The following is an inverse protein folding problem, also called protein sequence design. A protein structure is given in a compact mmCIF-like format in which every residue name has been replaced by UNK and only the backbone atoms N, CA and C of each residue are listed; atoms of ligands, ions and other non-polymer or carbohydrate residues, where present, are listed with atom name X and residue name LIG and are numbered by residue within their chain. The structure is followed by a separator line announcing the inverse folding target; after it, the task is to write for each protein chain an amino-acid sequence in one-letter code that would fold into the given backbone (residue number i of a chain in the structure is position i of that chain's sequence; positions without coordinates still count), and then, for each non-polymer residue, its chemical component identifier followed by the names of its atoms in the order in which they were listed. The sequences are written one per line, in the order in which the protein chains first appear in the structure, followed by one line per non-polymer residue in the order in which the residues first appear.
data_IF_904308583218
#
_entry.id   IF_904308583218
#
_cell.length_a   1.000
_cell.length_b   1.000
_cell.length_c   1.000
_cell.angle_alpha   90.00
_cell.angle_beta   90.00
_cell.angle_gamma   90.00
#
_symmetry.space_group_name_H-M   'P 1'
#
loop_
_entity.id
_entity.type
_entity.pdbx_description
1 polymer ?
#
# COMPACT_ATOMS: atom_id res chain seq x y z
N UNK A 1 -37.64 6.93 -0.64
CA UNK A 1 -36.97 6.45 0.49
C UNK A 1 -35.73 7.63 1.60
N UNK A 2 -35.17 8.55 0.31
CA UNK A 2 -34.58 9.35 0.94
C UNK A 2 -35.37 10.48 1.80
N UNK A 3 -36.40 10.87 1.38
CA UNK A 3 -37.65 11.85 1.95
C UNK A 3 -38.08 11.34 3.29
N UNK A 4 -37.86 9.57 3.49
CA UNK A 4 -38.61 9.01 4.62
C UNK A 4 -37.60 8.83 5.67
N UNK A 5 -36.14 9.11 5.06
CA UNK A 5 -34.50 9.08 6.00
C UNK A 5 -34.73 10.18 6.54
N UNK A 6 -34.77 11.52 6.02
CA UNK A 6 -34.83 12.58 6.31
C UNK A 6 -35.54 13.08 7.72
N UNK A 7 -36.94 12.40 7.53
CA UNK A 7 -38.19 12.65 8.55
C UNK A 7 -38.00 11.97 9.61
N UNK A 8 -36.98 11.15 9.53
CA UNK A 8 -37.16 10.05 11.01
C UNK A 8 -36.13 10.62 11.86
N UNK A 9 -37.06 10.98 13.55
CA UNK A 9 -35.89 11.94 14.15
C UNK A 9 -34.90 11.29 15.10
N UNK A 10 -34.72 9.83 14.60
CA UNK A 10 -33.52 9.01 14.97
C UNK A 10 -32.41 8.83 13.92
N UNK A 11 -32.63 9.62 13.08
CA UNK A 11 -31.76 9.63 11.50
C UNK A 11 -30.77 11.22 12.25
N UNK A 12 -29.13 10.82 11.46
CA UNK A 12 -28.55 11.98 11.37
C UNK A 12 -27.60 12.11 10.16
N UNK A 13 -28.21 12.60 9.70
CA UNK A 13 -27.80 12.83 8.13
C UNK A 13 -26.72 13.83 7.89
N UNK A 14 -25.26 13.37 7.61
CA UNK A 14 -24.26 13.54 7.30
C UNK A 14 -23.40 13.63 5.76
N UNK A 15 -23.68 15.08 4.91
CA UNK A 15 -23.07 14.60 3.94
C UNK A 15 -21.70 14.55 3.64
N UNK A 16 -21.18 14.02 2.96
CA UNK A 16 -19.60 13.47 2.37
C UNK A 16 -19.04 14.54 1.96
N UNK A 17 -18.01 14.73 2.51
CA UNK A 17 -16.78 15.70 2.07
C UNK A 17 -16.51 15.50 0.71
N UNK A 18 -15.71 16.47 0.15
CA UNK A 18 -15.24 16.05 -1.30
C UNK A 18 -13.90 15.06 -1.19
N UNK A 19 -13.40 15.02 -0.17
CA UNK A 19 -12.67 13.72 -0.66
C UNK A 19 -12.92 12.46 -0.32
N UNK A 20 -14.03 12.48 0.80
CA UNK A 20 -14.83 11.03 0.72
C UNK A 20 -15.83 10.53 -0.49
N UNK A 21 -16.34 11.74 -0.99
CA UNK A 21 -16.56 12.13 -2.50
C UNK A 21 -15.65 11.46 -3.57
N UNK A 22 -14.48 11.65 -3.88
CA UNK A 22 -13.43 11.63 -4.80
C UNK A 22 -13.10 9.80 -4.24
N UNK A 23 -13.19 9.45 -2.81
CA UNK A 23 -13.26 8.05 -2.56
C UNK A 23 -14.10 7.00 -2.82
N UNK A 24 -14.89 7.90 -2.55
CA UNK A 24 -16.24 6.84 -3.18
C UNK A 24 -16.18 6.53 -4.66
N UNK A 25 -15.91 7.21 -5.56
CA UNK A 25 -16.15 7.14 -7.42
C UNK A 25 -15.15 6.36 -7.62
N UNK A 26 -13.64 6.32 -6.39
CA UNK A 26 -12.96 5.71 -7.02
C UNK A 26 -12.80 4.01 -6.92
N UNK A 27 -13.40 4.20 -5.55
CA UNK A 27 -13.65 2.44 -5.19
C UNK A 27 -14.71 1.90 -5.53
N UNK A 28 -15.97 2.89 -6.25
CA UNK A 28 -16.75 2.20 -7.34
C UNK A 28 -16.47 1.61 -9.04
N UNK A 29 -15.01 2.52 -9.39
CA UNK A 29 -14.41 2.10 -10.43
C UNK A 29 -13.62 0.88 -9.62
N UNK A 30 -12.97 0.75 -8.77
CA UNK A 30 -12.29 0.03 -8.21
C UNK A 30 -12.87 -1.85 -8.17
N UNK A 31 -14.59 -1.30 -7.84
CA UNK A 31 -15.04 -2.59 -7.97
C UNK A 31 -15.70 -3.51 -9.01
N UNK A 32 -15.30 -2.53 -10.44
CA UNK A 32 -15.07 -3.01 -11.83
C UNK A 32 -13.93 -3.87 -11.92
N UNK A 33 -12.89 -4.18 -11.00
CA UNK A 33 -12.13 -4.98 -11.63
C UNK A 33 -11.86 -5.83 -10.77
N UNK A 34 -11.80 -7.31 -12.15
CA UNK A 34 -11.67 -8.87 -10.93
C UNK A 34 -10.82 -8.74 -10.38
N UNK A 35 -10.55 -8.43 -9.14
CA UNK A 35 -9.33 -8.56 -8.30
C UNK A 35 -9.37 -10.04 -7.46
N UNK A 36 -8.16 -10.65 -7.36
CA UNK A 36 -7.55 -11.35 -6.38
C UNK A 36 -6.08 -11.05 -5.56
N UNK A 37 -6.14 -11.53 -4.27
CA UNK A 37 -5.42 -11.44 -3.21
C UNK A 37 -4.59 -12.72 -2.98
N UNK A 38 -3.46 -12.25 -3.00
CA UNK A 38 -2.42 -13.48 -1.87
C UNK A 38 -1.82 -12.77 -1.17
N UNK A 39 -1.31 -13.85 0.24
CA UNK A 39 -0.94 -13.54 1.29
C UNK A 39 0.51 -14.22 1.33
N UNK A 40 1.56 -13.25 2.26
CA UNK A 40 2.67 -14.23 2.65
C UNK A 40 3.16 -13.53 3.60
N UNK A 41 3.92 -14.80 4.77
CA UNK A 41 4.41 -13.85 5.57
C UNK A 41 5.53 -13.93 5.28
N UNK A 42 6.24 -12.77 6.44
CA UNK A 42 7.52 -12.02 6.08
C UNK A 42 8.11 -12.08 7.82
N UNK A 43 9.22 -12.08 7.77
CA UNK A 43 10.60 -12.13 9.13
C UNK A 43 10.78 -10.34 8.86
N UNK A 44 10.02 -10.11 9.67
CA UNK A 44 10.20 -8.14 9.76
C UNK A 44 11.56 -8.26 10.54
N UNK A 45 12.40 -9.11 11.13
CA UNK A 45 13.79 -8.39 12.07
C UNK A 45 14.30 -7.64 11.16
N UNK A 46 15.19 -7.93 10.26
CA UNK A 46 15.57 -7.12 9.09
C UNK A 46 15.51 -5.83 8.95
N UNK A 47 14.04 -5.84 8.35
CA UNK A 47 13.35 -4.35 8.13
C UNK A 47 13.41 -3.75 9.32
N UNK A 48 12.87 -4.39 10.23
CA UNK A 48 13.27 -3.53 11.90
C UNK A 48 14.47 -3.18 12.31
N UNK A 49 15.53 -3.65 12.19
CA UNK A 49 16.67 -3.00 12.48
C UNK A 49 17.54 -2.30 11.85
N UNK A 50 16.70 -2.14 10.39
CA UNK A 50 17.29 -0.77 9.61
C UNK A 50 16.40 0.77 9.97
N UNK A 51 15.52 0.42 11.44
CA UNK A 51 15.04 1.81 11.61
C UNK A 51 16.19 2.33 12.69
N UNK A 52 15.82 3.97 12.36
CA UNK A 52 16.81 4.93 12.53
C UNK A 52 16.46 6.13 13.31
N UNK A 53 16.55 7.31 14.16
CA UNK A 53 16.32 8.23 13.76
C UNK A 53 15.45 8.90 12.60
N UNK A 54 13.83 9.28 12.62
CA UNK A 54 13.58 9.57 10.93
C UNK A 54 13.24 8.73 10.26
N UNK A 55 13.56 7.75 10.51
CA UNK A 55 13.92 6.57 9.51
C UNK A 55 12.22 5.34 10.23
N UNK A 56 10.87 5.35 9.78
CA UNK A 56 10.21 4.15 10.04
C UNK A 56 10.22 2.88 9.30
N UNK A 57 9.88 1.67 9.84
CA UNK A 57 9.80 0.46 8.95
C UNK A 57 8.80 0.54 7.77
N UNK A 58 7.83 1.47 7.71
CA UNK A 58 7.15 1.71 6.57
C UNK A 58 7.82 2.81 5.41
N UNK A 59 9.03 3.35 5.88
CA UNK A 59 10.17 4.16 5.24
C UNK A 59 10.98 2.61 3.91
N UNK A 60 11.27 1.51 4.38
CA UNK A 60 12.01 0.57 4.49
C UNK A 60 11.58 -0.11 3.58
N UNK A 61 9.62 -0.40 4.25
CA UNK A 61 8.81 -1.15 3.41
C UNK A 61 8.44 -0.44 2.05
N UNK A 62 8.55 0.60 1.74
CA UNK A 62 8.42 1.71 0.63
C UNK A 62 9.71 1.26 -0.35
N UNK A 63 10.81 1.92 0.22
CA UNK A 63 12.16 1.33 -1.00
C UNK A 63 12.26 0.13 -1.08
N UNK A 64 12.14 -0.98 -0.60
CA UNK A 64 11.44 -2.65 -0.74
C UNK A 64 10.91 -2.25 -2.10
N UNK A 65 9.37 -1.79 -1.74
CA UNK A 65 8.74 -1.98 -3.04
C UNK A 65 9.00 -1.49 -4.25
N UNK A 66 9.93 -0.50 -4.14
CA UNK A 66 10.40 0.58 -5.29
C UNK A 66 11.24 -0.33 -6.20
N UNK A 67 12.14 -0.82 -5.10
CA UNK A 67 13.17 -1.42 -5.91
C UNK A 67 12.96 -2.95 -6.76
N UNK A 68 11.69 -3.50 -5.83
CA UNK A 68 11.41 -4.74 -6.62
C UNK A 68 10.38 -4.51 -7.88
N UNK A 69 9.67 -3.29 -7.90
CA UNK A 69 8.81 -2.60 -8.87
C UNK A 69 9.71 -2.60 -10.14
N UNK A 70 11.67 -2.00 -9.93
CA UNK A 70 12.05 -2.05 -10.91
C UNK A 70 12.08 -3.13 -11.67
N UNK A 71 12.57 -4.53 -11.09
CA UNK A 71 12.77 -5.72 -11.48
C UNK A 71 11.50 -6.43 -11.61
N UNK A 72 10.20 -5.89 -11.77
CA UNK A 72 9.32 -6.77 -12.20
C UNK A 72 8.41 -5.12 -12.89
N UNK A 73 8.61 -4.48 -13.73
CA UNK A 73 7.69 -3.91 -14.59
C UNK A 73 6.51 -3.71 -14.88
N UNK A 74 6.05 -5.21 -14.84
CA UNK A 74 4.45 -5.47 -15.05
C UNK A 74 3.78 -5.46 -13.67
N UNK A 75 4.48 -4.90 -12.62
CA UNK A 75 3.60 -4.97 -11.28
C UNK A 75 3.51 -3.44 -10.71
N UNK A 76 4.65 -2.80 -11.82
CA UNK A 76 4.24 -1.35 -11.93
C UNK A 76 4.08 -0.86 -12.80
N UNK A 77 2.45 -1.05 -13.16
CA UNK A 77 2.25 -0.90 -14.65
C UNK A 77 -0.02 -0.06 -13.76
N UNK A 78 -0.23 0.44 -14.79
CA UNK A 78 -1.89 0.72 -15.18
C UNK A 78 -2.39 0.11 -16.16
N UNK A 79 -4.04 -0.59 -16.03
CA UNK A 79 -4.76 -1.33 -16.88
C UNK A 79 -5.58 0.06 -16.86
N UNK A 80 -5.81 0.19 -18.41
CA UNK A 80 -6.66 0.60 -18.77
C UNK A 80 -6.76 0.95 -20.62
N UNK A 81 -8.24 0.96 -20.73
CA UNK A 81 -8.61 0.39 -22.00
C UNK A 81 -8.15 -0.82 -22.79
N UNK A 82 -7.98 -1.79 -22.30
CA UNK A 82 -7.41 -3.32 -22.59
C UNK A 82 -6.08 -3.67 -23.00
N UNK A 83 -5.49 -1.96 -22.29
CA UNK A 83 -3.77 -2.01 -22.34
C UNK A 83 -3.35 -2.01 -21.05
N UNK A 84 -2.34 -2.61 -21.06
CA UNK A 84 -1.03 -2.44 -20.10
C UNK A 84 0.18 -1.93 -20.25
N UNK A 85 -0.02 -0.60 -19.49
CA UNK A 85 1.11 0.90 -19.23
C UNK A 85 2.24 0.07 -18.32
N UNK A 86 3.47 0.05 -18.71
CA UNK A 86 4.18 -0.27 -17.24
C UNK A 86 5.11 1.02 -17.11
N UNK A 87 5.50 0.91 -16.27
CA UNK A 87 6.67 2.18 -16.28
C UNK A 87 7.85 1.62 -15.50
N UNK A 88 9.08 2.56 -16.04
CA UNK A 88 10.37 2.19 -15.70
C UNK A 88 11.20 2.84 -14.32
N UNK A 89 9.90 3.48 -13.39
CA UNK A 89 10.19 4.26 -12.50
C UNK A 89 9.07 4.33 -11.48
N UNK A 90 9.23 3.98 -10.58
CA UNK A 90 8.72 3.92 -9.57
C UNK A 90 7.84 4.73 -8.32
N UNK A 91 6.85 5.41 -8.88
CA UNK A 91 6.32 6.09 -8.31
C UNK A 91 5.22 5.66 -6.86
N UNK A 92 5.69 5.62 -5.48
CA UNK A 92 4.86 4.91 -4.56
C UNK A 92 3.84 5.69 -3.89
N UNK A 93 2.34 4.96 -4.25
CA UNK A 93 1.68 6.41 -2.94
C UNK A 93 1.64 5.04 -1.78
N UNK A 94 1.50 6.05 -0.86
CA UNK A 94 1.08 5.55 0.56
C UNK A 94 -0.42 6.31 0.81
N UNK A 95 -1.22 4.88 1.56
CA UNK A 95 -2.49 5.26 2.08
C UNK A 95 -2.17 5.73 3.72
N UNK A 96 -3.01 7.24 3.54
CA UNK A 96 -2.67 8.47 4.66
C UNK A 96 -4.36 8.68 4.73
N UNK A 97 -4.91 7.99 6.33
CA UNK A 97 -5.90 8.45 7.34
C UNK A 97 -5.95 9.88 7.37
N UNK A 98 -7.20 10.44 7.42
CA UNK A 98 -7.09 12.00 8.35
C UNK A 98 -8.85 12.22 8.59
N UNK A 99 -8.94 13.37 9.56
CA UNK A 99 -9.78 13.65 9.92
C UNK A 99 -10.80 14.16 8.63
N UNK A 100 -10.45 14.39 7.23
CA UNK A 100 -11.14 15.10 6.20
C UNK A 100 -10.81 13.60 5.07
N UNK A 101 -10.51 12.59 5.94
CA UNK A 101 -11.07 11.58 4.75
C UNK A 101 -9.50 10.88 4.24
N UNK A 102 -9.15 9.38 3.80
CA UNK A 102 -8.36 9.11 3.31
C UNK A 102 -7.61 9.64 1.96
N UNK A 103 -6.53 9.86 2.11
CA UNK A 103 -5.59 10.40 0.86
C UNK A 103 -4.49 9.34 0.75
N UNK A 104 -4.11 9.24 -0.70
CA UNK A 104 -2.59 8.51 -1.11
C UNK A 104 -1.73 9.78 -1.70
N UNK A 105 -1.44 10.03 -0.82
CA UNK A 105 0.01 11.15 -1.79
C UNK A 105 1.02 10.07 -2.17
N UNK A 106 2.02 10.51 -3.10
CA UNK A 106 2.67 9.71 -3.63
C UNK A 106 4.46 10.13 -3.93
N UNK A 107 5.17 9.56 -3.65
CA UNK A 107 6.14 9.76 -3.31
C UNK A 107 6.73 9.49 -5.10
N UNK A 108 7.06 10.11 -5.74
CA UNK A 108 7.75 10.42 -6.93
C UNK A 108 9.50 10.03 -6.93
N UNK A 109 9.65 9.41 -7.79
CA UNK A 109 10.92 8.45 -8.33
C UNK A 109 11.63 7.88 -6.64
N UNK A 110 10.62 6.92 -6.25
CA UNK A 110 11.00 6.35 -4.88
C UNK A 110 12.43 5.35 -5.04
N UNK A 111 12.14 4.74 -6.37
CA UNK A 111 13.38 3.66 -6.57
C UNK A 111 14.71 5.10 -6.43
N UNK A 112 14.52 5.79 -6.90
CA UNK A 112 16.25 6.55 -6.96
C UNK A 112 16.85 7.19 -5.75
N UNK A 113 15.37 7.14 -4.62
CA UNK A 113 15.85 7.97 -3.17
C UNK A 113 16.64 6.89 -1.93
N UNK A 114 17.43 7.22 -1.75
CA UNK A 114 17.53 6.61 -0.05
C UNK A 114 16.06 6.71 0.83
N UNK A 115 16.58 5.67 1.64
CA UNK A 115 15.63 5.38 2.85
C UNK A 115 15.44 6.41 3.46
N UNK A 116 16.18 7.72 3.72
CA UNK A 116 16.50 8.56 4.09
C UNK A 116 15.57 9.69 3.50
N UNK A 117 15.57 9.69 2.37
CA UNK A 117 15.31 10.50 1.09
C UNK A 117 13.37 10.41 1.01
N UNK A 118 13.20 8.78 1.17
CA UNK A 118 12.06 8.09 1.19
C UNK A 118 11.13 8.94 2.67
N UNK A 119 11.94 8.71 3.72
CA UNK A 119 11.37 9.11 4.57
C UNK A 119 11.35 10.71 5.68
N UNK A 120 12.37 11.45 4.39
CA UNK A 120 12.12 13.25 4.49
C UNK A 120 10.72 13.05 3.67
N UNK A 121 10.36 12.59 2.27
CA UNK A 121 9.26 12.96 1.50
C UNK A 121 8.02 12.83 2.09
N UNK A 122 8.40 11.49 2.90
CA UNK A 122 7.21 10.63 3.46
C UNK A 122 6.25 11.41 4.30
N UNK A 123 7.73 12.21 5.16
CA UNK A 123 6.99 12.87 6.49
C UNK A 123 6.42 14.27 5.75
N UNK A 124 6.78 14.88 5.25
CA UNK A 124 6.59 16.00 4.31
C UNK A 124 5.09 16.04 3.70
N UNK A 125 4.99 14.91 3.10
CA UNK A 125 3.60 14.61 2.31
C UNK A 125 2.64 14.22 3.64
N UNK A 126 2.90 13.26 4.62
CA UNK A 126 1.45 13.56 5.87
C UNK A 126 1.21 14.20 6.39
N UNK A 127 2.49 15.21 6.66
CA UNK A 127 2.26 16.18 7.36
C UNK A 127 0.70 17.08 6.41
N UNK A 128 1.25 17.49 5.37
CA UNK A 128 0.49 18.12 4.17
C UNK A 128 -1.21 17.36 4.15
N UNK A 129 -1.00 16.32 3.74
CA UNK A 129 -2.07 15.57 4.33
C UNK A 129 -3.09 15.55 5.51
N UNK A 130 -2.38 15.77 6.69
CA UNK A 130 -3.19 16.00 7.86
C UNK A 130 -3.31 17.55 8.14
N UNK A 131 -2.89 18.42 7.44
CA UNK A 131 -2.62 19.99 7.49
C UNK A 131 -3.77 20.34 6.47
N UNK A 132 -4.30 19.57 5.29
CA UNK A 132 -5.00 19.79 4.03
C UNK A 132 -4.43 20.57 3.30
N UNK A 133 -3.41 20.82 3.03
CA UNK A 133 -2.33 21.81 2.23
C UNK A 133 -1.57 20.65 1.16
N UNK A 134 -2.18 19.53 1.09
CA UNK A 134 -1.86 18.46 -0.14
C UNK A 134 -2.16 18.96 -1.32
N UNK A 135 -1.09 18.64 -2.32
CA UNK A 135 -1.52 19.38 -4.02
C UNK A 135 -1.74 18.46 -4.55
N UNK A 136 -2.34 19.10 -5.95
CA UNK A 136 -2.96 17.60 -6.96
C UNK A 136 -1.78 17.02 -7.12
N UNK A 137 -0.12 17.98 -8.16
CA UNK A 137 0.39 17.10 -8.28
C UNK A 137 1.32 16.00 -7.17
N UNK A 138 0.84 16.24 -6.02
CA UNK A 138 1.14 14.71 -4.93
C UNK A 138 0.29 14.02 -4.38
N UNK A 139 -0.85 13.80 -5.45
CA UNK A 139 -1.73 12.52 -5.21
C UNK A 139 -2.26 12.12 -6.77
N UNK A 140 -0.84 12.74 -7.76
CA UNK A 140 -1.47 12.05 -9.05
C UNK A 140 -0.23 11.17 -9.36
N UNK A 141 -0.28 10.25 -10.38
CA UNK A 141 1.36 9.77 -11.41
C UNK A 141 1.35 8.88 -10.33
N UNK A 142 1.02 7.92 -9.21
CA UNK A 142 0.98 6.88 -8.42
C UNK A 142 1.38 5.45 -9.11
N UNK A 143 2.04 4.61 -9.14
CA UNK A 143 1.67 3.31 -9.63
C UNK A 143 1.88 2.41 -9.24
N UNK A 144 2.10 2.54 -7.99
CA UNK A 144 1.66 1.66 -6.73
C UNK A 144 1.35 1.82 -5.79
N UNK A 145 0.48 0.99 -4.79
CA UNK A 145 0.28 1.87 -3.61
C UNK A 145 0.16 1.20 -2.30
N UNK A 146 0.80 0.85 -1.66
CA UNK A 146 1.22 0.49 -0.32
C UNK A 146 0.15 0.88 1.11
N UNK A 147 -0.33 0.22 1.17
CA UNK A 147 -1.54 0.64 2.91
C UNK A 147 -0.96 -0.04 3.95
N UNK A 148 -0.70 0.39 4.94
CA UNK A 148 0.38 0.44 6.08
C UNK A 148 -1.15 0.61 7.30
N UNK A 149 -1.66 -1.30 7.78
CA UNK A 149 -2.26 -0.86 9.08
C UNK A 149 -1.70 -1.79 9.76
N UNK A 150 -0.66 -1.42 10.37
CA UNK A 150 0.07 -2.57 11.09
C UNK A 150 0.25 -1.57 12.54
N UNK A 151 0.30 -0.46 12.54
CA UNK A 151 0.37 0.24 13.59
C UNK A 151 -1.05 0.49 14.44
N UNK A 152 -2.29 0.31 13.45
CA UNK A 152 -3.16 -0.19 14.70
C UNK A 152 -3.47 -1.81 14.78
N UNK A 153 -2.47 -2.57 14.89
CA UNK A 153 -2.99 -3.74 15.17
C UNK A 153 -3.65 -4.68 14.37
N UNK A 154 -3.84 -4.39 13.31
CA UNK A 154 -4.40 -4.85 11.93
C UNK A 154 -3.31 -6.27 11.51
N UNK A 155 -4.07 -7.43 11.69
CA UNK A 155 -3.25 -8.76 11.84
C UNK A 155 -3.14 -8.66 9.89
N UNK A 156 -3.93 -9.00 9.44
CA UNK A 156 -4.11 -9.03 8.22
C UNK A 156 -5.48 -7.95 7.52
N UNK A 157 -5.55 -7.60 5.89
CA UNK A 157 -6.45 -7.40 5.28
C UNK A 157 -6.35 -7.46 4.12
N UNK A 158 -7.61 -7.11 3.17
CA UNK A 158 -7.42 -7.06 1.98
C UNK A 158 -7.33 -5.17 1.25
N UNK A 159 -6.84 -4.76 1.00
CA UNK A 159 -6.54 -3.74 0.17
C UNK A 159 -7.50 -3.61 -1.11
N UNK A 160 -8.27 -2.57 -1.47
CA UNK A 160 -8.85 -2.16 -2.48
C UNK A 160 -7.96 -1.81 -3.35
N UNK A 161 -7.49 -1.80 -4.42
CA UNK A 161 -6.65 -1.13 -6.03
C UNK A 161 -6.72 0.25 -5.72
N UNK A 162 -5.96 0.79 -5.94
CA UNK A 162 -6.29 2.28 -6.43
C UNK A 162 -6.23 2.55 -8.16
N UNK A 163 -7.59 2.31 -8.42
CA UNK A 163 -7.22 2.47 -10.42
C UNK A 163 -6.69 3.67 -10.74
N UNK A 164 -6.40 3.75 -11.64
CA UNK A 164 -5.72 2.56 -12.98
C UNK A 164 -4.57 1.79 -12.59
N UNK A 165 -4.34 1.39 -11.03
CA UNK A 165 -3.12 0.73 -10.94
C UNK A 165 -3.55 -0.40 -10.53
N UNK A 166 -2.80 -1.43 -11.43
CA UNK A 166 -2.85 -3.10 -11.59
C UNK A 166 -2.70 -3.70 -9.68
N UNK A 167 -1.58 -2.71 -8.70
CA UNK A 167 -1.75 -3.50 -7.49
C UNK A 167 -1.70 -2.62 -6.27
N UNK A 168 -2.39 -3.46 -5.17
CA UNK A 168 -2.12 -2.68 -3.93
C UNK A 168 -1.16 -3.44 -3.07
N UNK A 169 -0.68 -2.86 -2.30
CA UNK A 169 0.04 -3.99 -0.95
C UNK A 169 0.00 -3.20 0.22
N UNK A 170 -1.15 -4.79 1.13
CA UNK A 170 -1.30 -4.25 2.78
C UNK A 170 -0.51 -4.81 3.22
N UNK A 171 -0.15 -3.92 4.11
CA UNK A 171 0.73 -4.34 5.52
C UNK A 171 0.36 -4.76 6.93
N UNK A 172 0.23 -5.35 7.15
CA UNK A 172 -0.64 -6.38 8.82
C UNK A 172 0.52 -5.92 9.46
N UNK A 173 -0.02 -6.48 10.95
CA UNK A 173 1.08 -5.85 12.17
C UNK A 173 2.14 -6.48 12.17
N UNK A 174 3.23 -6.35 13.05
CA UNK A 174 4.39 -7.50 13.17
C UNK A 174 4.32 -7.67 14.31
N UNK A 175 4.04 -8.83 14.56
CA UNK A 175 4.05 -9.55 16.10
C UNK A 175 4.89 -10.80 16.07
N UNK A 176 5.57 -11.10 17.76
CA UNK A 176 6.44 -12.23 17.76
C UNK A 176 5.71 -13.76 18.01
N UNK A 177 6.49 -14.08 16.73
CA UNK A 177 5.57 -15.21 16.44
C UNK A 177 6.57 -16.57 16.81
N UNK A 178 5.77 -17.90 17.38
CA UNK A 178 6.50 -18.69 17.03
C UNK A 178 6.78 -19.82 15.65
N UNK A 179 7.30 -19.86 14.99
CA UNK A 179 7.85 -20.18 13.44
C UNK A 179 8.56 -21.96 13.66
N UNK A 180 8.58 -22.64 12.68
CA UNK A 180 9.26 -24.11 12.70
C UNK A 180 10.22 -23.79 12.06
N UNK A 181 11.55 -23.74 12.47
CA UNK A 181 13.10 -23.55 11.42
C UNK A 181 13.58 -24.49 11.82
N UNK A 182 14.65 -25.25 10.42
CA UNK A 182 15.71 -26.05 10.77
C UNK A 182 15.82 -27.46 11.88
N UNK A 183 13.99 -28.00 12.23
CA UNK A 183 13.84 -29.03 12.96
C UNK A 183 13.11 -28.36 14.51
N UNK A 184 13.63 -26.90 14.58
CA UNK A 184 13.24 -25.99 16.20
C UNK A 184 12.25 -25.02 16.06
N UNK A 185 11.57 -25.19 16.97
CA UNK A 185 10.97 -23.83 17.22
C UNK A 185 11.45 -22.95 17.55
N UNK A 186 10.80 -21.74 16.69
CA UNK A 186 11.75 -20.22 17.06
C UNK A 186 10.86 -19.00 17.13
N UNK A 187 11.12 -18.18 17.92
CA UNK A 187 10.66 -17.01 18.14
C UNK A 187 11.21 -15.59 16.84
N UNK A 188 10.05 -15.57 15.83
CA UNK A 188 10.03 -14.56 15.05
C UNK A 188 9.20 -13.15 14.98
N UNK A 189 10.08 -12.37 14.64
CA UNK A 189 8.97 -10.85 14.11
C UNK A 189 8.28 -11.13 12.63
N UNK A 190 7.27 -11.57 12.87
CA UNK A 190 6.37 -12.02 11.39
C UNK A 190 4.81 -10.80 11.56
N UNK A 191 5.06 -10.62 10.13
CA UNK A 191 4.37 -9.59 9.46
C UNK A 191 3.16 -10.63 8.41
N UNK A 192 2.10 -10.22 8.36
CA UNK A 192 1.42 -10.64 6.79
C UNK A 192 1.38 -9.64 6.05
N UNK A 193 1.57 -9.92 4.74
CA UNK A 193 1.57 -9.06 3.71
C UNK A 193 0.58 -9.48 2.74
N UNK A 194 -0.44 -8.40 2.11
CA UNK A 194 -1.34 -9.27 1.03
C UNK A 194 -1.30 -8.19 0.35
N UNK A 195 -0.96 -8.68 -1.27
CA UNK A 195 -1.15 -7.64 -2.45
C UNK A 195 -2.44 -8.62 -3.19
N UNK A 196 -2.71 -7.60 -3.52
CA UNK A 196 -4.65 -7.21 -3.71
C UNK A 196 -3.88 -6.70 -5.37
N UNK A 197 -4.78 -7.83 -6.64
CA UNK A 197 -4.20 -7.43 -7.85
C UNK A 197 -5.22 -7.62 -8.97
N UNK A 198 -5.33 -6.57 -9.96
CA UNK A 198 -6.38 -6.58 -10.83
C UNK A 198 -5.80 -7.93 -12.35
N UNK A 199 -6.93 -8.61 -12.24
CA UNK A 199 -6.58 -10.06 -12.87
C UNK A 199 -6.89 -9.92 -14.03
N UNK A 200 -7.34 -8.93 -14.30
CA UNK A 200 -6.83 -7.96 -15.84
C UNK A 200 -5.42 -8.37 -16.48
N UNK A 201 -4.29 -7.91 -15.86
CA UNK A 201 -3.16 -7.12 -15.83
C UNK A 201 -2.28 -7.84 -15.03
N UNK A 202 -2.38 -8.74 -13.94
CA UNK A 202 -1.48 -9.83 -13.44
C UNK A 202 -2.03 -10.87 -13.51
N UNK A 203 -1.32 -12.29 -13.14
CA UNK A 203 -1.81 -13.17 -12.73
C UNK A 203 -1.20 -13.49 -11.50
N UNK A 204 -1.36 -14.95 -11.08
CA UNK A 204 -1.02 -15.54 -9.65
C UNK A 204 0.10 -15.83 -10.05
N UNK A 205 1.55 -16.56 -10.64
CA UNK A 205 2.59 -16.39 -10.98
C UNK A 205 3.54 -15.27 -10.88
N UNK A 206 3.02 -14.20 -11.71
CA UNK A 206 3.43 -12.99 -11.48
C UNK A 206 3.29 -12.38 -10.17
N UNK A 207 2.21 -12.12 -9.51
CA UNK A 207 2.21 -11.61 -8.38
C UNK A 207 3.04 -12.78 -7.00
N UNK A 208 3.23 -14.09 -7.50
CA UNK A 208 3.74 -14.72 -6.38
C UNK A 208 5.20 -14.35 -6.15
N UNK A 209 6.04 -14.48 -7.54
CA UNK A 209 7.35 -13.99 -7.82
C UNK A 209 7.87 -12.66 -7.18
N UNK A 210 6.83 -11.63 -7.80
CA UNK A 210 6.86 -10.17 -6.72
C UNK A 210 6.90 -10.75 -5.31
N UNK A 211 6.25 -10.87 -4.68
CA UNK A 211 6.02 -11.07 -3.65
C UNK A 211 7.31 -12.05 -2.68
N UNK A 212 7.46 -13.02 -3.26
CA UNK A 212 8.72 -13.82 -3.39
C UNK A 212 9.83 -12.84 -3.23
N UNK A 213 10.33 -11.53 -4.15
CA UNK A 213 11.24 -11.01 -4.32
C UNK A 213 11.52 -9.62 -3.50
N UNK A 214 9.76 -9.76 -2.95
CA UNK A 214 10.00 -8.57 -1.64
C UNK A 214 9.98 -9.15 -0.51
N UNK A 215 9.77 -10.02 0.07
CA UNK A 215 10.16 -10.98 1.14
C UNK A 215 11.32 -11.12 1.16
N UNK A 216 12.23 -11.40 0.28
CA UNK A 216 13.43 -11.48 0.28
C UNK A 216 14.60 -10.51 0.34
N UNK A 217 14.08 -9.54 -0.22
CA UNK A 217 14.81 -8.23 0.51
C UNK A 217 13.88 -7.73 1.63
N UNK A 218 12.99 -7.75 1.96
CA UNK A 218 12.87 -7.44 3.86
C UNK A 218 13.01 -8.31 4.75
N UNK A 219 13.67 -9.68 4.42
CA UNK A 219 13.87 -10.74 4.82
C UNK A 219 15.86 -10.57 5.20
N UNK A 220 16.23 -9.70 4.24
CA UNK A 220 17.79 -9.42 4.32
C UNK A 220 18.53 -10.62 3.47
N UNK A 221 17.93 -11.24 2.86
CA UNK A 221 18.14 -12.60 2.20
C UNK A 221 18.76 -11.99 0.81
N UNK A 222 20.04 -12.93 0.66
CA UNK A 222 20.62 -12.72 -0.34
C UNK A 222 19.64 -12.63 -1.93
N UNK A 223 19.75 -11.90 -3.07
CA UNK A 223 18.94 -12.12 -4.05
C UNK A 223 19.79 -12.55 -5.23
#
# INVERSE_FOLDING_TARGET
MTALLEQDPQVTVRALTKTEKVMSRAMQTAWSAPMFDIVVEIDMQHALDQRRPGVTVTDVILDACAQTLIRFPAMNALYRDDAVYQYAVANVGLAVASPRGLTVPVIHGTDSLSIEGIAERRRALVERVRAGSITVAEVIGGTFTVSNLGMFDVKQFTAIINPPQVAILAVGSTRMCNVWNDGAPEWRQISEFTLTCDHRAVDGALAARFMGELKTRLEGRPV
#
